data_IF_774970760624
#
_entry.id   IF_774970760624
#
_cell.length_a   1.000
_cell.length_b   1.000
_cell.length_c   1.000
_cell.angle_alpha   90.00
_cell.angle_beta   90.00
_cell.angle_gamma   90.00
#
_symmetry.space_group_name_H-M   'P 1'
#
loop_
_entity.id
_entity.type
_entity.pdbx_description
1 polymer ?
#
# COMPACT_ATOMS: atom_id res chain seq x y z
N UNK A 1 -13.88 -8.67 19.66
CA UNK A 1 -12.80 -9.07 18.55
C UNK A 1 -12.57 -10.36 18.70
N UNK A 2 -12.08 -10.80 17.72
CA UNK A 2 -12.21 -12.67 17.10
C UNK A 2 -10.38 -12.57 16.58
N UNK A 3 -10.41 -14.09 16.86
CA UNK A 3 -8.79 -14.24 16.19
C UNK A 3 -8.80 -13.65 14.71
N UNK A 4 -7.55 -13.56 14.19
CA UNK A 4 -7.36 -13.49 12.88
C UNK A 4 -6.54 -14.43 12.58
N UNK A 5 -6.98 -14.83 11.51
CA UNK A 5 -5.58 -16.15 10.84
C UNK A 5 -4.65 -15.36 9.50
N UNK A 6 -3.34 -15.64 9.58
CA UNK A 6 -2.46 -15.44 8.15
C UNK A 6 -2.20 -16.79 7.74
N UNK A 7 -2.79 -16.81 6.39
CA UNK A 7 -1.89 -18.30 5.34
C UNK A 7 -1.31 -17.82 4.15
N UNK A 8 -0.18 -18.34 4.11
CA UNK A 8 0.45 -18.42 2.70
C UNK A 8 -0.18 -19.80 1.95
N UNK A 9 -0.47 -19.50 0.86
CA UNK A 9 -1.47 -20.40 0.53
C UNK A 9 -1.36 -20.65 -1.84
N UNK A 10 -1.50 -21.42 -1.85
CA UNK A 10 -1.57 -21.49 -3.44
C UNK A 10 -2.65 -21.11 -4.07
N UNK A 11 -3.10 -19.94 -4.58
CA UNK A 11 -4.26 -19.73 -5.36
C UNK A 11 -4.70 -19.86 -7.08
N UNK A 12 -3.48 -19.91 -7.67
CA UNK A 12 -3.55 -20.03 -8.93
C UNK A 12 -3.35 -19.28 -9.74
N UNK A 13 -3.39 -17.51 -8.83
CA UNK A 13 -2.95 -15.86 -9.63
C UNK A 13 -2.42 -15.55 -8.24
N UNK A 14 -1.75 -14.30 -9.00
CA UNK A 14 -1.43 -13.14 -8.08
C UNK A 14 -2.08 -12.31 -7.25
N UNK A 15 -2.19 -12.62 -5.55
CA UNK A 15 -3.39 -11.56 -5.06
C UNK A 15 -3.20 -11.79 -3.64
N UNK A 16 -3.74 -10.97 -3.14
CA UNK A 16 -3.96 -11.31 -1.26
C UNK A 16 -5.71 -10.41 -1.17
N UNK A 17 -5.86 -11.39 -0.44
CA UNK A 17 -7.49 -11.13 0.19
C UNK A 17 -7.74 -11.38 1.67
N UNK A 18 -8.13 -10.51 2.45
CA UNK A 18 -9.28 -10.99 3.66
C UNK A 18 -10.73 -11.32 3.02
N UNK A 19 -10.76 -12.88 3.74
CA UNK A 19 -12.05 -12.98 3.61
C UNK A 19 -13.04 -13.05 5.10
N UNK A 20 -13.94 -12.21 5.33
CA UNK A 20 -14.91 -11.67 6.49
C UNK A 20 -15.72 -12.62 7.15
N UNK A 21 -15.60 -13.98 6.31
CA UNK A 21 -16.46 -15.10 6.75
C UNK A 21 -15.47 -16.22 7.80
N UNK A 22 -13.96 -16.33 7.01
CA UNK A 22 -13.18 -17.17 7.91
C UNK A 22 -12.55 -16.38 8.79
N UNK A 23 -12.53 -15.35 8.85
CA UNK A 23 -11.40 -14.28 9.50
C UNK A 23 -10.25 -14.57 9.00
N UNK A 24 -9.68 -14.78 8.07
CA UNK A 24 -8.59 -15.11 7.06
C UNK A 24 -7.54 -14.11 6.21
N UNK A 25 -6.72 -13.46 6.46
CA UNK A 25 -5.86 -12.85 5.37
C UNK A 25 -5.03 -14.02 4.96
N UNK A 26 -4.86 -14.33 3.67
CA UNK A 26 -4.43 -15.05 2.98
C UNK A 26 -3.52 -14.10 1.46
N UNK A 27 -2.26 -14.49 1.73
CA UNK A 27 -1.29 -14.03 0.88
C UNK A 27 -0.89 -14.79 -0.62
N UNK A 28 -1.37 -15.22 -1.26
CA UNK A 28 -0.69 -16.19 -2.31
C UNK A 28 0.53 -16.17 -2.56
N UNK A 29 0.83 -17.47 -2.72
CA UNK A 29 2.51 -17.52 -3.06
C UNK A 29 2.93 -17.18 -4.23
N UNK A 30 1.71 -16.94 -5.66
CA UNK A 30 2.25 -16.45 -6.77
C UNK A 30 2.76 -15.14 -6.38
N UNK A 31 2.19 -14.20 -5.85
CA UNK A 31 2.65 -12.87 -5.69
C UNK A 31 4.26 -12.64 -5.52
N UNK A 32 4.82 -13.77 -4.69
CA UNK A 32 6.47 -13.52 -4.48
C UNK A 32 6.30 -13.56 -5.90
N UNK A 33 6.18 -14.70 -6.62
CA UNK A 33 6.90 -14.54 -8.75
C UNK A 33 6.38 -13.16 -9.11
N UNK A 34 4.95 -13.21 -9.07
CA UNK A 34 4.84 -11.63 -9.82
C UNK A 34 5.66 -10.43 -9.90
N UNK A 35 5.83 -10.28 -8.09
CA UNK A 35 6.75 -9.19 -7.46
C UNK A 35 8.93 -9.48 -8.15
N UNK A 36 8.65 -10.42 -8.36
CA UNK A 36 10.45 -11.09 -9.09
C UNK A 36 10.09 -10.47 -10.04
N UNK A 37 9.11 -11.26 -11.17
CA UNK A 37 8.74 -10.66 -12.59
C UNK A 37 9.36 -9.20 -13.13
N UNK A 38 8.76 -8.29 -12.06
CA UNK A 38 8.36 -7.49 -12.19
C UNK A 38 9.63 -6.09 -11.69
N UNK A 39 10.24 -6.70 -10.71
CA UNK A 39 11.33 -6.08 -9.73
C UNK A 39 12.39 -6.36 -10.82
N UNK A 40 13.03 -7.23 -10.97
CA UNK A 40 14.04 -8.26 -11.80
C UNK A 40 15.16 -7.79 -12.45
N UNK A 41 14.37 -6.60 -13.52
CA UNK A 41 14.67 -5.77 -14.47
C UNK A 41 15.09 -4.67 -14.10
N UNK A 42 15.35 -4.05 -13.01
CA UNK A 42 15.17 -3.04 -12.17
C UNK A 42 15.68 -2.72 -11.00
N UNK A 43 16.56 -4.17 -10.33
CA UNK A 43 17.11 -3.95 -9.33
C UNK A 43 18.81 -4.39 -9.55
N UNK A 44 19.26 -3.90 -9.23
CA UNK A 44 20.75 -3.59 -9.28
C UNK A 44 21.29 -4.44 -8.98
N UNK A 45 20.74 -5.10 -7.59
CA UNK A 45 21.78 -6.42 -7.05
C UNK A 45 20.50 -7.24 -6.50
N UNK A 46 20.91 -8.49 -6.06
CA UNK A 46 19.83 -9.80 -5.77
C UNK A 46 19.05 -9.18 -4.36
N UNK A 47 20.02 -8.32 -3.40
CA UNK A 47 19.69 -7.78 -2.51
C UNK A 47 18.46 -6.71 -2.02
N UNK A 48 18.51 -5.96 -3.57
CA UNK A 48 17.52 -4.88 -3.92
C UNK A 48 16.43 -5.44 -4.30
N UNK A 49 15.99 -6.77 -5.03
CA UNK A 49 15.26 -7.77 -5.59
C UNK A 49 14.59 -7.77 -4.22
N UNK A 50 14.93 -8.86 -3.25
CA UNK A 50 14.60 -9.11 -2.07
C UNK A 50 14.29 -7.89 -1.17
N UNK A 51 14.62 -6.80 -0.69
CA UNK A 51 13.56 -5.95 -0.40
C UNK A 51 12.91 -5.05 -1.20
N UNK A 52 12.71 -5.31 -2.30
CA UNK A 52 11.25 -4.81 -3.22
C UNK A 52 10.14 -5.73 -3.34
N UNK A 53 10.55 -6.99 -2.92
CA UNK A 53 9.90 -7.94 -3.15
C UNK A 53 9.25 -8.02 -1.62
N UNK A 54 9.95 -8.15 -0.85
CA UNK A 54 9.60 -8.46 0.67
C UNK A 54 8.50 -6.65 1.32
N UNK A 55 9.09 -5.51 0.70
CA UNK A 55 8.66 -4.48 0.93
C UNK A 55 7.03 -4.28 -0.25
N UNK A 56 6.81 -4.80 -0.99
CA UNK A 56 5.65 -4.62 -1.83
C UNK A 56 4.42 -5.84 -0.96
N UNK A 57 5.12 -7.03 -0.64
CA UNK A 57 4.20 -7.84 0.04
C UNK A 57 3.49 -7.50 1.35
N UNK A 58 4.66 -6.41 1.83
CA UNK A 58 4.58 -5.85 3.12
C UNK A 58 2.74 -4.87 3.31
N UNK A 59 3.05 -3.98 2.25
CA UNK A 59 1.84 -3.24 2.10
C UNK A 59 0.65 -3.44 1.80
N UNK A 60 0.86 -4.86 0.63
CA UNK A 60 -0.18 -5.50 0.29
C UNK A 60 -0.86 -6.28 1.67
N UNK A 61 0.06 -6.89 2.71
CA UNK A 61 -0.19 -7.54 3.75
C UNK A 61 -0.80 -6.58 4.69
N UNK A 62 -0.34 -5.57 5.37
CA UNK A 62 -1.41 -4.48 5.77
C UNK A 62 -2.00 -3.57 4.91
N UNK A 63 -2.26 -3.50 3.52
CA UNK A 63 -3.78 -3.45 2.96
C UNK A 63 -4.53 -4.37 3.62
N UNK A 64 -5.04 -5.71 3.22
CA UNK A 64 -5.58 -6.54 3.75
C UNK A 64 -5.59 -6.76 5.26
N UNK A 65 -4.61 -6.21 6.20
CA UNK A 65 -4.93 -6.18 7.49
C UNK A 65 -5.93 -5.08 8.17
N UNK A 66 -6.13 -3.83 6.92
CA UNK A 66 -6.41 -2.52 6.82
C UNK A 66 -8.07 -3.33 7.02
N UNK A 67 -8.45 -4.15 5.82
CA UNK A 67 -9.84 -4.93 5.75
C UNK A 67 -10.26 -5.35 6.89
N UNK A 68 -9.47 -6.46 7.37
CA UNK A 68 -9.28 -7.22 8.70
C UNK A 68 -10.11 -6.18 9.94
N UNK A 69 -9.17 -5.11 10.10
CA UNK A 69 -9.57 -3.65 10.72
C UNK A 69 -10.80 -2.87 11.25
N UNK A 70 -11.11 -3.37 9.82
CA UNK A 70 -12.06 -2.70 9.81
C UNK A 70 -13.71 -3.31 10.08
N UNK A 71 -13.55 -4.67 9.56
CA UNK A 71 -14.50 -5.39 9.30
C UNK A 71 -14.43 -6.12 10.85
N UNK A 72 -13.67 -6.27 11.71
CA UNK A 72 -13.37 -6.60 13.22
C UNK A 72 -13.85 -5.40 14.52
N UNK A 73 -13.44 -4.70 13.91
CA UNK A 73 -13.92 -3.29 15.09
C UNK A 73 -15.33 -2.25 14.25
N UNK A 74 -15.81 -2.57 13.52
CA UNK A 74 -16.66 -1.94 12.55
C UNK A 74 -16.31 -0.73 12.18
N UNK A 75 -15.49 -0.46 12.25
CA UNK A 75 -15.01 1.11 12.10
C UNK A 75 -15.31 1.23 10.73
N UNK A 76 -15.56 2.63 10.52
CA UNK A 76 -16.19 3.61 9.29
C UNK A 76 -15.16 3.95 7.96
N UNK A 77 -16.09 3.59 6.62
CA UNK A 77 -14.82 4.15 5.81
C UNK A 77 -16.04 5.22 5.08
N UNK A 78 -15.81 6.45 4.88
CA UNK A 78 -16.58 7.57 4.08
C UNK A 78 -16.25 7.82 2.67
N UNK A 79 -15.17 6.99 1.95
CA UNK A 79 -14.76 6.89 0.65
C UNK A 79 -15.17 5.54 0.10
N UNK A 80 -14.21 5.20 -0.68
CA UNK A 80 -13.45 4.05 -1.12
C UNK A 80 -12.58 3.09 0.06
N UNK A 81 -13.54 1.88 0.61
CA UNK A 81 -12.36 0.95 1.64
C UNK A 81 -11.31 1.02 1.31
N UNK A 82 -10.83 0.33 -0.15
CA UNK A 82 -9.44 0.05 -0.64
C UNK A 82 -8.96 0.63 -0.73
N UNK A 83 -8.79 2.45 -1.10
CA UNK A 83 -8.23 3.97 -0.41
C UNK A 83 -7.89 3.87 0.65
N UNK A 84 -8.88 3.56 1.82
CA UNK A 84 -8.64 3.97 3.12
C UNK A 84 -7.74 2.90 3.42
N UNK A 85 -7.77 1.71 3.32
CA UNK A 85 -6.93 0.57 3.56
C UNK A 85 -5.53 0.48 3.36
N UNK A 86 -5.25 1.30 1.84
CA UNK A 86 -3.83 1.86 1.08
C UNK A 86 -3.38 2.46 2.17
N UNK A 87 -4.14 3.84 2.14
CA UNK A 87 -3.59 4.79 3.60
C UNK A 87 -3.50 4.51 4.85
N UNK A 88 -3.83 3.01 5.27
CA UNK A 88 -3.89 2.68 6.54
C UNK A 88 -2.29 1.90 6.40
N UNK A 89 -2.35 1.55 5.46
CA UNK A 89 -1.05 0.44 5.10
C UNK A 89 0.46 1.46 5.39
N UNK A 90 -0.10 2.33 4.31
CA UNK A 90 0.97 3.52 4.33
C UNK A 90 1.64 4.08 5.82
N UNK A 91 0.55 4.61 6.94
CA UNK A 91 0.83 5.13 7.88
C UNK A 91 1.41 3.96 8.77
N UNK A 92 1.06 2.77 8.58
CA UNK A 92 1.28 1.84 9.64
C UNK A 92 2.77 1.32 9.39
N UNK A 93 3.33 1.68 7.76
CA UNK A 93 5.01 1.70 7.19
C UNK A 93 5.50 2.43 8.04
N UNK A 94 5.43 3.81 7.15
CA UNK A 94 6.34 5.10 7.05
C UNK A 94 6.46 5.49 8.94
N UNK A 95 5.34 5.04 10.49
CA UNK A 95 5.90 5.59 11.38
C UNK A 95 6.31 4.55 12.01
N UNK A 96 5.56 2.53 11.55
CA UNK A 96 6.11 1.61 12.18
C UNK A 96 7.90 1.07 12.51
N UNK A 97 8.13 1.75 11.31
CA UNK A 97 9.87 0.77 10.84
C UNK A 97 10.24 2.20 9.82
N UNK A 98 11.80 1.82 10.28
CA UNK A 98 12.90 2.66 9.64
C UNK A 98 13.12 2.02 8.20
N UNK A 99 12.45 0.81 7.69
CA UNK A 99 12.39 0.69 6.01
C UNK A 99 11.17 1.19 6.10
N UNK A 100 10.06 1.47 6.30
CA UNK A 100 8.60 1.84 6.02
C UNK A 100 8.79 2.53 4.64
N UNK A 101 9.55 3.36 4.22
CA UNK A 101 9.43 4.24 3.34
C UNK A 101 9.85 3.68 1.91
N UNK A 102 11.00 2.82 2.28
CA UNK A 102 11.71 1.76 1.31
C UNK A 102 10.61 0.89 0.66
N UNK A 103 9.99 0.29 1.38
CA UNK A 103 8.54 -0.52 1.56
C UNK A 103 6.84 -0.01 0.55
N UNK A 104 7.04 1.23 0.98
CA UNK A 104 5.59 1.94 0.34
C UNK A 104 6.36 2.13 -1.20
N UNK A 105 7.51 3.19 -1.18
CA UNK A 105 7.98 3.14 -2.62
C UNK A 105 8.18 1.69 -3.38
N UNK A 106 8.54 0.41 -2.84
CA UNK A 106 8.51 -0.64 -3.61
C UNK A 106 6.93 -0.77 -4.21
N UNK A 107 5.95 -0.76 -3.70
CA UNK A 107 4.68 -0.83 -3.97
C UNK A 107 4.04 0.09 -4.80
N UNK A 108 4.60 1.66 -4.81
CA UNK A 108 4.69 2.57 -5.44
C UNK A 108 5.28 1.88 -7.22
N UNK A 109 6.17 1.23 -7.25
CA UNK A 109 6.86 1.08 -8.40
C UNK A 109 6.16 -0.10 -8.91
N UNK A 110 5.47 -1.12 -7.97
CA UNK A 110 4.83 -1.92 -8.76
C UNK A 110 3.77 -1.32 -9.84
N UNK A 111 2.82 -0.22 -9.10
CA UNK A 111 1.49 -0.05 -9.52
C UNK A 111 1.84 1.13 -11.03
N UNK A 112 3.50 1.59 -10.99
CA UNK A 112 4.14 2.45 -11.71
C UNK A 112 3.98 1.20 -12.99
N UNK A 113 4.69 0.62 -12.57
CA UNK A 113 5.00 -0.58 -13.71
C UNK A 113 3.93 -1.52 -14.17
N UNK A 114 3.01 -2.00 -13.41
CA UNK A 114 1.92 -2.70 -13.63
C UNK A 114 0.65 -1.70 -14.75
N UNK A 115 0.96 -0.16 -14.13
CA UNK A 115 0.51 1.22 -15.05
C UNK A 115 0.60 1.17 -16.41
N UNK A 116 1.99 0.58 -16.83
CA UNK A 116 2.87 0.38 -17.94
C UNK A 116 2.83 -0.18 -18.91
N UNK A 117 2.13 -1.64 -18.13
CA UNK A 117 1.73 -2.93 -18.93
C UNK A 117 0.34 -3.00 -19.42
N UNK A 118 -0.68 -2.08 -19.42
CA UNK A 118 -1.98 -1.92 -18.83
C UNK A 118 -2.34 -1.17 -20.43
N UNK A 119 -3.63 -2.03 -20.88
CA UNK A 119 -4.27 -1.25 -22.01
C UNK A 119 -5.24 -0.14 -21.25
N UNK A 120 -4.72 1.54 -21.72
CA UNK A 120 -6.06 2.33 -21.26
C UNK A 120 -7.49 1.77 -21.31
N UNK A 121 -8.07 1.12 -22.66
CA UNK A 121 -9.42 0.88 -22.70
C UNK A 121 -9.87 -0.07 -21.76
N UNK A 122 -9.17 -0.64 -21.17
CA UNK A 122 -9.92 -1.98 -20.51
C UNK A 122 -9.58 -1.28 -19.09
N UNK A 123 -9.12 -0.12 -18.29
CA UNK A 123 -9.27 0.53 -17.56
C UNK A 123 -11.06 0.40 -17.00
N UNK A 124 -11.13 -0.09 -15.65
CA UNK A 124 -12.36 -0.66 -15.04
C UNK A 124 -12.21 0.88 -13.99
N UNK A 125 -12.77 2.07 -14.64
CA UNK A 125 -12.95 3.10 -13.90
C UNK A 125 -14.30 3.32 -13.12
N UNK A 126 -14.63 2.39 -13.13
CA UNK A 126 -16.14 1.93 -11.56
C UNK A 126 -15.47 0.68 -10.49
N UNK A 127 -14.36 0.46 -10.79
CA UNK A 127 -13.56 -0.72 -9.70
C UNK A 127 -13.63 0.10 -8.39
N UNK A 128 -13.29 -0.51 -7.47
CA UNK A 128 -13.20 0.41 -5.59
C UNK A 128 -12.30 0.73 -5.71
N UNK A 129 -11.25 -0.54 -6.11
CA UNK A 129 -8.87 0.61 -6.35
C UNK A 129 -9.46 1.90 -7.23
N UNK A 130 -8.36 2.31 -6.95
CA UNK A 130 -7.93 3.64 -7.14
C UNK A 130 -7.56 2.72 -8.78
N UNK A 131 -7.03 3.62 -9.68
CA UNK A 131 -6.04 3.17 -10.72
C UNK A 131 -4.79 3.00 -10.69
N UNK A 132 -3.84 2.05 -10.79
CA UNK A 132 -2.68 2.25 -10.71
C UNK A 132 -1.70 3.29 -10.37
N UNK A 133 -1.86 4.04 -11.63
CA UNK A 133 -1.39 5.26 -11.74
C UNK A 133 -1.64 6.02 -10.15
N UNK A 134 -2.73 6.33 -10.05
CA UNK A 134 -3.41 7.00 -8.93
C UNK A 134 -2.86 6.79 -7.74
N UNK A 135 -2.68 5.71 -7.62
CA UNK A 135 -2.19 4.57 -6.35
C UNK A 135 -0.74 5.64 -6.25
N UNK A 136 0.33 4.88 -7.34
CA UNK A 136 1.12 5.40 -7.80
C UNK A 136 1.74 6.72 -7.05
N UNK A 137 0.61 7.81 -7.51
CA UNK A 137 1.47 9.37 -7.17
C UNK A 137 0.82 9.44 -5.36
N UNK A 138 -0.63 8.86 -5.31
CA UNK A 138 -0.61 8.68 -3.61
C UNK A 138 0.19 8.03 -2.74
N UNK A 139 0.59 7.18 -3.12
CA UNK A 139 1.64 6.90 -2.47
C UNK A 139 3.08 7.35 -2.62
N UNK A 140 3.71 7.78 -3.44
CA UNK A 140 4.79 9.17 -3.44
C UNK A 140 4.29 10.26 -2.65
N UNK A 141 2.77 10.48 -2.86
CA UNK A 141 2.05 11.40 -1.99
C UNK A 141 2.42 11.82 -0.43
N UNK A 142 2.31 9.80 0.22
CA UNK A 142 2.22 9.58 1.55
C UNK A 142 3.86 9.88 1.97
N UNK A 143 4.65 9.17 1.12
CA UNK A 143 5.61 9.42 1.90
C UNK A 143 6.40 10.44 1.89
N UNK A 144 6.01 11.22 0.71
CA UNK A 144 7.06 12.91 1.36
C UNK A 144 6.08 13.77 1.50
N UNK A 145 4.88 13.78 2.27
CA UNK A 145 4.00 14.00 2.89
C UNK A 145 4.34 13.77 4.80
N UNK A 146 5.06 12.45 4.69
CA UNK A 146 5.59 12.11 6.16
C UNK A 146 6.87 12.58 6.67
N UNK A 147 8.02 12.53 5.30
CA UNK A 147 8.83 13.54 5.80
C UNK A 147 9.30 14.58 4.25
N UNK A 148 8.99 15.37 4.20
CA UNK A 148 9.55 16.49 3.05
C UNK A 148 10.65 16.85 2.84
N UNK A 149 11.55 17.12 4.23
CA UNK A 149 12.67 17.41 4.21
C UNK A 149 13.69 16.15 3.56
N UNK A 150 13.65 14.60 4.02
CA UNK A 150 14.19 13.64 3.85
C UNK A 150 13.65 13.03 2.72
N UNK A 151 12.46 13.69 1.85
CA UNK A 151 12.11 12.86 0.50
C UNK A 151 12.28 13.66 -0.78
N UNK A 152 12.74 14.95 -0.38
CA UNK A 152 13.21 15.66 -1.36
C UNK A 152 13.60 15.60 -2.88
N UNK A 153 13.89 14.30 -3.11
CA UNK A 153 14.57 13.93 -4.23
C UNK A 153 13.37 13.06 -4.77
N UNK A 154 12.25 12.53 -4.39
CA UNK A 154 10.57 12.79 -5.21
C UNK A 154 10.43 13.62 -6.11
N UNK A 155 10.84 15.35 -5.69
CA UNK A 155 10.15 15.76 -6.56
C UNK A 155 10.88 15.75 -8.00
N UNK A 156 9.92 16.41 -9.03
CA UNK A 156 10.25 16.11 -10.55
C UNK A 156 9.03 15.67 -11.45
N UNK A 157 9.41 16.34 -12.60
CA UNK A 157 8.14 15.17 -13.33
C UNK A 157 8.07 13.81 -14.10
N UNK A 158 9.39 13.37 -13.25
CA UNK A 158 9.51 11.86 -13.69
C UNK A 158 8.84 11.25 -12.73
N UNK A 159 8.84 11.98 -11.45
CA UNK A 159 8.14 11.00 -10.09
C UNK A 159 6.84 11.51 -9.18
N UNK A 160 6.91 12.60 -8.39
CA UNK A 160 6.55 13.71 -7.98
C UNK A 160 6.52 15.16 -8.54
N UNK A 161 5.50 15.14 -9.15
CA UNK A 161 5.33 16.67 -9.25
C UNK A 161 5.23 17.85 -8.42
N UNK A 162 5.28 18.99 -8.49
CA UNK A 162 5.75 20.18 -7.46
C UNK A 162 4.06 20.39 -7.01
N UNK A 163 3.40 20.31 -8.12
CA UNK A 163 1.58 20.33 -8.10
C UNK A 163 0.99 19.65 -7.15
N UNK A 164 1.44 18.41 -7.04
CA UNK A 164 0.95 17.19 -6.78
C UNK A 164 1.37 17.27 -4.99
N UNK A 165 2.79 17.21 -5.09
CA UNK A 165 3.18 18.07 -3.65
C UNK A 165 3.35 18.98 -2.89
N UNK A 166 2.58 19.46 -3.28
CA UNK A 166 1.99 21.33 -2.42
C UNK A 166 1.17 20.94 -1.05
N UNK A 167 -0.09 19.68 -1.74
CA UNK A 167 -0.72 19.06 -0.46
C UNK A 167 -0.11 18.56 0.19
N UNK A 168 0.67 17.36 0.34
CA UNK A 168 1.24 16.38 0.47
C UNK A 168 1.43 15.81 1.82
N UNK A 169 2.24 16.81 2.41
CA UNK A 169 2.29 17.07 4.25
C UNK A 169 1.13 17.01 4.71
N UNK A 170 -0.06 17.92 4.06
CA UNK A 170 -1.17 18.37 5.00
C UNK A 170 -1.97 16.89 4.51
N UNK A 171 -2.12 16.52 3.45
CA UNK A 171 -2.78 15.15 3.29
C UNK A 171 -2.04 13.67 4.30
N UNK A 172 -1.00 13.18 4.35
CA UNK A 172 -0.14 13.05 5.17
C UNK A 172 -0.79 12.97 6.89
N UNK A 173 -0.78 13.98 7.34
CA UNK A 173 -1.02 14.36 8.86
C UNK A 173 -2.95 13.99 8.80
N UNK A 174 -3.73 14.02 8.15
CA UNK A 174 -5.22 14.03 7.90
C UNK A 174 -4.96 12.67 8.07
N UNK A 175 -4.86 11.88 6.80
CA UNK A 175 -4.49 10.08 7.04
C UNK A 175 -4.36 9.61 8.35
N UNK A 176 -2.83 10.14 8.83
CA UNK A 176 -2.60 9.56 10.14
C UNK A 176 -3.32 9.91 11.18
N UNK A 177 -3.57 11.37 11.53
CA UNK A 177 -4.85 11.85 12.62
C UNK A 177 -5.79 11.01 12.24
N UNK A 178 -6.29 10.68 10.93
CA UNK A 178 -7.57 9.63 11.26
C UNK A 178 -7.87 8.48 11.49
N UNK A 179 -6.87 7.81 11.14
CA UNK A 179 -6.38 6.55 11.51
C UNK A 179 -6.05 6.24 12.94
N UNK A 180 -5.07 7.34 13.39
CA UNK A 180 -4.82 7.18 14.46
C UNK A 180 -6.35 7.48 15.72
N UNK A 181 -7.03 8.06 15.37
CA UNK A 181 -8.12 8.26 15.84
C UNK A 181 -9.42 6.79 16.02
N UNK A 182 -9.07 6.46 14.68
CA UNK A 182 -9.87 5.14 14.54
C UNK A 182 -9.25 3.79 15.45
N UNK A 183 -8.30 3.92 15.62
CA UNK A 183 -7.55 2.82 16.55
C UNK A 183 -7.32 3.20 17.45
N UNK A 184 -7.27 4.42 18.27
CA UNK A 184 -7.08 4.64 19.56
C UNK A 184 -8.09 4.04 20.55
N UNK A 185 -9.40 3.63 20.39
CA UNK A 185 -10.05 2.73 21.42
C UNK A 185 -9.59 1.66 21.44
N UNK A 186 -8.74 0.53 20.60
CA UNK A 186 -8.55 -0.58 20.85
C UNK A 186 -7.04 -0.76 20.88
N UNK A 187 -6.30 0.27 20.98
CA UNK A 187 -4.52 0.18 20.78
C UNK A 187 -4.66 0.23 22.22
N UNK A 188 -3.95 -1.24 23.42
CA UNK A 188 -3.86 -0.94 24.49
C UNK A 188 -2.32 -0.58 25.04
N UNK A 189 -2.42 0.74 25.53
CA UNK A 189 -0.85 0.95 26.28
C UNK A 189 -0.31 0.32 27.25
#
# INVERSE_FOLDING_TARGET
PYDVYLNFDVCGEPNAFYDPNTKEITMCIEFLAEFERVFKPIAEKPKDLDEMVFGAMAVFFFHELGHCLIDAWDLPATGREEDAVDQLAMVLLLDGTPEGERMVLSAAIFFRLASAEQDDRELAFWDEHSLDQQRFYDMLCQIYGSNPEKNKHLLGDDALPLERATRCTAEYKRVDSAWSQLLLPYLKG
#
